data_IF_771514882293
#
_entry.id   IF_771514882293
#
_cell.length_a   1.000
_cell.length_b   1.000
_cell.length_c   1.000
_cell.angle_alpha   90.00
_cell.angle_beta   90.00
_cell.angle_gamma   90.00
#
_symmetry.space_group_name_H-M   'P 1'
#
loop_
_entity.id
_entity.type
_entity.pdbx_description
1 polymer ?
#
# COMPACT_ATOMS: atom_id res chain seq x y z
N UNK A 1 -76.68 -25.33 -22.67
CA UNK A 1 -77.91 -24.47 -21.37
C UNK A 1 -76.71 -24.63 -20.49
N UNK A 2 -76.57 -23.53 -19.59
CA UNK A 2 -76.99 -22.23 -19.46
C UNK A 2 -76.23 -20.94 -18.61
N UNK A 3 -76.04 -20.39 -18.32
CA UNK A 3 -76.74 -18.57 -19.18
C UNK A 3 -75.20 -17.95 -19.53
N UNK A 4 -76.37 -16.47 -19.64
CA UNK A 4 -75.08 -15.16 -19.57
C UNK A 4 -74.76 -14.54 -18.40
N UNK A 5 -73.60 -13.63 -18.84
CA UNK A 5 -73.54 -12.70 -18.13
C UNK A 5 -72.87 -11.68 -18.42
N UNK A 6 -73.32 -10.24 -19.16
CA UNK A 6 -72.52 -9.17 -19.13
C UNK A 6 -72.08 -8.19 -18.32
N UNK A 7 -71.54 -7.65 -17.89
CA UNK A 7 -71.38 -6.54 -17.34
C UNK A 7 -69.94 -5.56 -17.89
N UNK A 8 -70.48 -4.66 -19.06
CA UNK A 8 -69.67 -3.35 -19.57
C UNK A 8 -69.21 -2.65 -18.31
N UNK A 9 -68.01 -2.20 -17.72
CA UNK A 9 -67.36 -1.25 -17.26
C UNK A 9 -66.97 -0.31 -18.00
N UNK A 10 -67.66 0.67 -17.90
CA UNK A 10 -67.01 2.13 -18.62
C UNK A 10 -65.50 2.65 -17.74
N UNK A 11 -64.66 3.24 -18.58
CA UNK A 11 -63.79 3.88 -17.66
C UNK A 11 -64.34 5.24 -17.27
N UNK A 12 -64.24 5.37 -16.06
CA UNK A 12 -64.21 6.36 -15.04
C UNK A 12 -62.57 7.37 -15.07
N UNK A 13 -63.02 8.51 -15.33
CA UNK A 13 -62.04 9.95 -15.97
C UNK A 13 -61.41 10.29 -14.40
N UNK A 14 -61.07 9.80 -13.45
CA UNK A 14 -59.92 9.62 -12.44
C UNK A 14 -58.94 9.24 -12.41
N UNK A 15 -57.81 8.83 -12.78
CA UNK A 15 -56.70 8.03 -13.06
C UNK A 15 -55.45 9.06 -13.66
N UNK A 16 -56.23 9.98 -14.36
CA UNK A 16 -54.86 11.12 -14.83
C UNK A 16 -54.87 12.36 -13.86
N UNK A 17 -55.53 12.56 -12.68
CA UNK A 17 -55.59 13.60 -11.90
C UNK A 17 -54.21 13.15 -10.86
N UNK A 18 -53.55 12.68 -10.56
CA UNK A 18 -52.71 12.07 -9.06
C UNK A 18 -51.52 12.07 -9.79
N UNK A 19 -50.76 12.13 -10.70
CA UNK A 19 -49.56 11.63 -11.15
C UNK A 19 -48.75 13.18 -11.21
N UNK A 20 -49.41 14.61 -11.03
CA UNK A 20 -48.33 15.54 -11.52
C UNK A 20 -48.35 16.14 -9.76
N UNK A 21 -49.00 16.12 -8.59
CA UNK A 21 -48.25 16.85 -7.29
C UNK A 21 -47.80 16.35 -6.74
N UNK A 22 -47.42 15.22 -6.53
CA UNK A 22 -46.12 14.17 -5.76
C UNK A 22 -44.06 14.61 -6.31
N UNK A 23 -44.08 15.62 -7.42
CA UNK A 23 -42.68 15.87 -7.52
C UNK A 23 -41.78 17.15 -7.50
N UNK A 24 -42.60 17.97 -6.85
CA UNK A 24 -41.82 19.37 -6.88
C UNK A 24 -41.65 20.32 -5.59
N UNK A 25 -41.83 19.35 -4.57
CA UNK A 25 -41.36 19.83 -3.47
C UNK A 25 -41.37 18.90 -2.13
N UNK A 26 -39.98 18.83 -1.02
CA UNK A 26 -38.66 19.23 -1.46
C UNK A 26 -37.75 18.42 -1.35
N UNK A 27 -37.17 18.35 -2.34
CA UNK A 27 -36.00 18.53 -2.71
C UNK A 27 -34.43 19.06 -1.75
N UNK A 28 -35.24 20.20 -1.27
CA UNK A 28 -34.62 21.07 -0.86
C UNK A 28 -34.12 20.96 1.00
N UNK A 29 -34.27 19.31 1.56
CA UNK A 29 -34.21 19.26 2.86
C UNK A 29 -33.08 18.42 3.10
N UNK A 30 -32.75 17.32 2.06
CA UNK A 30 -31.50 17.02 2.19
C UNK A 30 -30.29 17.91 2.14
N UNK A 31 -29.93 18.81 1.90
CA UNK A 31 -29.38 20.19 1.37
C UNK A 31 -28.62 20.63 2.62
N UNK A 32 -29.18 20.09 3.52
CA UNK A 32 -29.01 21.44 4.88
C UNK A 32 -28.58 20.39 6.17
N UNK A 33 -27.85 19.21 6.22
CA UNK A 33 -27.03 18.41 7.10
C UNK A 33 -25.87 17.65 6.66
N UNK A 34 -25.14 18.39 5.81
CA UNK A 34 -23.94 17.87 5.55
C UNK A 34 -22.68 18.79 5.54
N UNK A 35 -23.13 20.36 6.61
CA UNK A 35 -21.79 21.31 6.75
C UNK A 35 -20.96 20.47 7.95
N UNK A 36 -20.67 19.05 7.59
CA UNK A 36 -19.37 18.84 8.65
C UNK A 36 -18.23 17.92 7.76
N UNK A 37 -18.69 17.77 6.25
CA UNK A 37 -18.03 17.11 5.69
C UNK A 37 -16.43 17.87 5.05
N UNK A 38 -15.13 16.68 5.32
CA UNK A 38 -13.82 17.31 5.13
C UNK A 38 -13.61 17.70 3.70
N UNK A 39 -12.89 18.93 3.25
CA UNK A 39 -12.58 19.57 2.68
C UNK A 39 -11.39 18.89 1.39
N UNK A 40 -11.88 17.61 0.88
CA UNK A 40 -10.73 16.87 0.14
C UNK A 40 -11.79 15.56 -0.50
N UNK A 41 -12.34 15.61 -1.85
CA UNK A 41 -12.73 15.09 -2.77
C UNK A 41 -13.19 16.09 -4.04
N UNK A 42 -12.25 16.56 -4.71
CA UNK A 42 -11.96 17.11 -6.40
C UNK A 42 -10.91 17.14 -6.67
N UNK A 43 -10.58 15.99 -6.89
CA UNK A 43 -9.37 15.24 -7.91
C UNK A 43 -9.76 14.69 -9.04
N UNK A 44 -10.74 14.38 -9.56
CA UNK A 44 -10.82 13.19 -10.41
C UNK A 44 -11.13 14.05 -11.78
N UNK A 45 -10.19 14.88 -13.13
CA UNK A 45 -10.20 14.40 -14.12
C UNK A 45 -8.71 14.74 -15.02
N UNK A 46 -7.86 14.69 -14.14
CA UNK A 46 -6.04 14.60 -14.56
C UNK A 46 -5.71 13.24 -14.05
N UNK A 47 -5.41 12.43 -15.22
CA UNK A 47 -4.92 11.40 -14.46
C UNK A 47 -3.49 11.64 -13.58
N UNK A 48 -2.99 11.87 -12.47
CA UNK A 48 -2.09 12.43 -11.80
C UNK A 48 -1.27 11.44 -11.67
N UNK A 49 -0.25 10.95 -13.08
CA UNK A 49 1.02 10.28 -12.73
C UNK A 49 1.70 10.71 -11.46
N UNK A 50 1.66 10.31 -10.37
CA UNK A 50 1.97 10.40 -8.89
C UNK A 50 3.79 10.15 -9.21
N UNK A 51 4.35 10.87 -9.09
CA UNK A 51 5.66 11.00 -9.33
C UNK A 51 6.24 10.27 -8.08
N UNK A 52 7.38 9.11 -8.75
CA UNK A 52 7.96 8.42 -7.21
C UNK A 52 8.44 9.44 -6.02
N UNK A 53 7.93 8.75 -4.79
CA UNK A 53 8.69 9.56 -3.77
C UNK A 53 10.07 9.43 -4.14
N UNK A 54 11.08 10.47 -3.11
CA UNK A 54 12.97 10.59 -3.19
C UNK A 54 12.93 9.67 -2.50
N UNK A 55 12.01 8.72 -1.24
CA UNK A 55 12.69 7.65 -1.06
C UNK A 55 12.23 6.49 -1.63
N UNK A 56 11.46 6.17 -2.50
CA UNK A 56 10.64 5.21 -3.40
C UNK A 56 12.06 5.27 -4.53
N UNK A 57 12.27 6.33 -5.09
CA UNK A 57 13.44 7.17 -5.86
C UNK A 57 14.61 6.34 -5.32
N UNK A 58 15.40 6.24 -4.21
CA UNK A 58 16.45 6.00 -3.31
C UNK A 58 16.45 4.11 -3.43
N UNK A 59 15.07 3.81 -3.28
CA UNK A 59 14.98 2.23 -3.26
C UNK A 59 15.41 1.60 -4.11
N UNK A 60 14.43 2.14 -5.45
CA UNK A 60 14.76 1.47 -7.00
C UNK A 60 16.54 1.64 -7.56
N UNK A 61 17.29 2.80 -6.55
CA UNK A 61 18.35 2.61 -7.34
C UNK A 61 19.62 1.91 -6.05
N UNK A 62 18.69 1.64 -4.91
CA UNK A 62 19.67 0.90 -3.73
C UNK A 62 20.43 -0.50 -4.34
N UNK A 63 21.73 -0.45 -3.90
CA UNK A 63 23.03 -1.61 -4.69
C UNK A 63 22.66 -2.79 -4.12
N UNK A 64 22.22 -2.48 -2.56
CA UNK A 64 22.37 -3.86 -1.32
C UNK A 64 20.83 -3.94 -0.85
N UNK A 65 20.49 -5.04 -0.31
CA UNK A 65 19.30 -5.37 0.55
C UNK A 65 20.41 -5.62 2.15
N UNK A 66 19.48 -4.94 3.21
CA UNK A 66 19.79 -5.20 4.76
C UNK A 66 18.72 -5.54 5.75
N UNK A 67 18.57 -6.32 6.05
CA UNK A 67 17.45 -6.39 7.33
C UNK A 67 18.15 -5.60 8.16
N UNK A 68 18.96 -5.88 8.71
CA UNK A 68 19.71 -4.94 10.27
C UNK A 68 20.51 -4.17 9.94
N UNK A 69 21.04 -3.66 11.18
CA UNK A 69 22.02 -2.33 11.26
C UNK A 69 23.35 -2.91 10.16
N UNK A 70 23.70 -1.82 10.30
CA UNK A 70 25.37 -1.95 8.78
C UNK A 70 26.52 -1.30 9.31
N UNK A 71 27.67 -1.83 9.10
CA UNK A 71 28.76 -1.53 8.88
C UNK A 71 29.43 -1.43 10.68
N UNK A 72 30.45 -0.80 10.54
CA UNK A 72 31.30 -0.60 12.14
C UNK A 72 30.48 0.91 12.72
N UNK A 73 29.20 -0.14 13.14
CA UNK A 73 28.85 1.19 14.37
C UNK A 73 27.25 0.70 14.35
N UNK A 74 26.75 -0.09 13.78
CA UNK A 74 25.33 -0.48 13.72
C UNK A 74 24.74 0.80 13.38
N UNK A 75 25.07 1.53 12.24
CA UNK A 75 24.34 1.93 11.56
C UNK A 75 23.23 2.04 10.72
N UNK A 76 21.83 2.70 10.91
CA UNK A 76 20.96 2.62 10.04
C UNK A 76 21.05 3.13 8.78
N UNK A 77 21.45 2.45 7.62
CA UNK A 77 21.30 2.72 6.14
C UNK A 77 20.66 3.57 5.97
N UNK A 78 21.05 4.55 4.54
CA UNK A 78 19.66 5.38 3.88
C UNK A 78 18.71 4.97 3.24
N UNK A 79 18.73 2.96 2.88
CA UNK A 79 17.48 2.61 2.17
C UNK A 79 16.66 1.85 3.61
N UNK A 80 16.96 1.67 4.83
CA UNK A 80 16.31 1.35 6.00
C UNK A 80 15.56 2.96 6.56
N UNK A 81 16.09 3.80 6.29
CA UNK A 81 15.39 4.99 6.98
C UNK A 81 14.18 5.40 6.15
N UNK A 82 14.79 5.17 4.14
CA UNK A 82 13.50 5.21 3.54
C UNK A 82 12.58 4.27 3.35
N UNK A 83 12.82 3.03 3.63
CA UNK A 83 11.98 2.23 3.71
C UNK A 83 10.68 2.60 4.87
N UNK A 84 11.25 2.85 6.14
CA UNK A 84 10.91 2.99 7.18
C UNK A 84 9.41 4.11 7.34
N UNK A 85 10.31 4.99 6.30
CA UNK A 85 9.19 6.34 6.09
C UNK A 85 7.97 5.76 5.29
N UNK A 86 8.77 5.02 3.90
CA UNK A 86 7.40 4.53 3.09
C UNK A 86 6.31 3.67 3.74
N UNK A 87 6.91 3.00 4.50
CA UNK A 87 6.00 2.06 5.13
C UNK A 87 4.82 2.58 6.41
N UNK A 88 4.91 3.79 6.42
CA UNK A 88 4.36 4.93 7.28
C UNK A 88 3.78 5.87 6.70
N UNK A 89 3.31 5.92 5.15
CA UNK A 89 2.76 6.38 4.08
C UNK A 89 1.38 5.62 3.88
N UNK A 90 0.00 6.19 3.80
CA UNK A 90 -0.96 6.17 3.43
C UNK A 90 -1.35 5.32 2.39
N UNK A 91 0.25 4.95 1.29
CA UNK A 91 -0.24 4.50 -0.38
C UNK A 91 1.05 3.52 -0.02
N UNK A 92 1.70 3.25 1.28
CA UNK A 92 3.04 2.28 1.30
C UNK A 92 3.12 1.16 0.59
N UNK A 93 1.63 0.32 0.50
CA UNK A 93 1.13 -0.83 -0.08
C UNK A 93 1.52 -1.06 -1.68
N UNK A 94 1.08 0.30 -1.96
CA UNK A 94 1.66 0.26 -3.92
C UNK A 94 2.90 1.00 -3.98
N UNK A 95 3.43 1.81 -2.67
CA UNK A 95 4.53 2.00 -3.00
C UNK A 95 5.65 1.04 -3.12
N UNK A 96 5.32 -0.03 -2.41
CA UNK A 96 6.21 -1.39 -2.56
C UNK A 96 6.08 -2.30 -2.96
N UNK A 97 4.59 -2.33 -3.75
CA UNK A 97 3.82 -3.59 -5.28
C UNK A 97 5.04 -2.36 -5.99
N UNK A 98 4.94 -1.42 -6.58
CA UNK A 98 5.69 -1.06 -7.32
C UNK A 98 7.29 -1.14 -7.33
N UNK A 99 8.05 -1.27 -6.35
CA UNK A 99 9.16 -1.39 -5.63
C UNK A 99 9.59 -2.81 -6.50
N UNK A 100 8.74 -3.96 -5.73
CA UNK A 100 8.69 -5.14 -5.97
C UNK A 100 8.79 -5.85 -7.32
N UNK A 101 8.44 -4.93 -8.52
CA UNK A 101 7.86 -5.29 -10.06
C UNK A 101 9.18 -4.50 -10.37
N UNK A 102 10.58 -4.24 -10.14
CA UNK A 102 12.14 -3.56 -10.21
C UNK A 102 12.63 -4.31 -10.90
N UNK A 103 13.06 -4.14 -12.08
CA UNK A 103 14.51 -5.00 -12.63
C UNK A 103 15.49 -4.96 -11.60
N UNK A 104 15.92 -4.10 -10.90
CA UNK A 104 16.63 -4.18 -9.98
C UNK A 104 16.64 -5.06 -8.61
N UNK A 105 17.43 -6.32 -8.52
CA UNK A 105 17.07 -7.69 -7.36
C UNK A 105 16.75 -6.28 -5.59
N UNK A 106 17.59 -5.90 -5.83
CA UNK A 106 18.07 -4.91 -4.17
C UNK A 106 16.39 -4.13 -4.30
N UNK A 107 16.01 -3.71 -5.03
CA UNK A 107 14.70 -2.51 -5.00
C UNK A 107 13.66 -3.89 -4.74
N UNK A 108 13.46 -4.65 -5.72
CA UNK A 108 12.42 -5.96 -5.40
C UNK A 108 12.77 -6.87 -4.13
N UNK A 109 13.40 -6.58 -3.31
CA UNK A 109 13.70 -7.26 -1.85
C UNK A 109 12.92 -6.20 -1.40
N UNK A 110 13.80 -4.82 -1.36
CA UNK A 110 12.78 -3.72 -0.18
C UNK A 110 11.36 -3.98 -0.63
N UNK A 111 10.97 -4.17 -1.38
CA UNK A 111 9.55 -4.29 -1.92
C UNK A 111 9.10 -5.46 -1.25
N UNK A 112 9.71 -6.42 -1.66
CA UNK A 112 8.79 -7.45 -0.98
C UNK A 112 8.88 -7.54 0.57
N UNK A 113 9.68 -6.99 0.99
CA UNK A 113 10.12 -6.72 2.64
C UNK A 113 8.90 -5.83 3.30
N UNK A 114 8.50 -4.52 2.39
CA UNK A 114 7.32 -4.27 2.67
C UNK A 114 6.13 -4.67 2.61
N UNK A 115 5.80 -5.52 1.71
CA UNK A 115 4.60 -6.12 1.52
C UNK A 115 3.95 -7.18 2.47
N UNK A 116 5.37 -7.68 2.70
CA UNK A 116 5.11 -8.42 3.68
C UNK A 116 5.38 -8.47 5.18
N UNK A 117 5.63 -6.67 5.43
CA UNK A 117 4.95 -6.44 6.66
C UNK A 117 3.28 -5.60 6.99
N UNK A 118 3.16 -5.34 5.45
CA UNK A 118 1.58 -4.71 5.48
C UNK A 118 0.83 -5.17 4.28
N UNK A 119 0.76 -6.17 3.45
CA UNK A 119 0.34 -6.37 2.47
C UNK A 119 0.63 -8.55 2.14
N UNK A 120 0.29 -9.49 3.31
CA UNK A 120 0.68 -10.50 3.27
C UNK A 120 0.26 -11.41 2.06
N UNK A 121 -1.36 -11.14 1.65
CA UNK A 121 -0.99 -11.75 0.28
C UNK A 121 -0.50 -11.15 -0.99
N UNK A 122 -0.41 -9.62 -1.28
CA UNK A 122 1.15 -9.16 -2.38
C UNK A 122 2.21 -9.62 -2.00
N UNK A 123 2.72 -10.36 -0.76
CA UNK A 123 4.18 -10.73 -0.20
C UNK A 123 3.73 -12.09 -0.79
N UNK A 124 3.15 -12.64 -1.11
CA UNK A 124 3.23 -14.43 -1.46
C UNK A 124 3.02 -14.44 -2.82
N UNK A 125 2.01 -13.71 -3.67
CA UNK A 125 2.20 -13.76 -5.25
C UNK A 125 3.44 -13.13 -5.50
N UNK A 126 3.99 -12.40 -4.97
CA UNK A 126 5.41 -11.21 -5.52
C UNK A 126 7.04 -12.63 -5.35
N UNK A 127 6.73 -12.93 -3.81
CA UNK A 127 7.67 -14.24 -3.64
C UNK A 127 7.26 -15.22 -4.94
N UNK A 128 6.15 -15.78 -4.94
CA UNK A 128 6.01 -16.97 -5.98
C UNK A 128 6.42 -16.67 -7.43
N UNK A 129 6.37 -15.58 -7.32
CA UNK A 129 6.22 -14.66 -9.02
C UNK A 129 8.59 -14.79 -9.44
N UNK A 130 8.91 -14.53 -8.01
CA UNK A 130 10.53 -14.45 -8.05
C UNK A 130 11.44 -15.80 -8.24
N UNK A 131 10.47 -16.82 -7.00
CA UNK A 131 11.00 -18.15 -6.79
C UNK A 131 12.15 -18.90 -7.81
N UNK A 132 11.80 -18.70 -9.30
CA UNK A 132 13.00 -19.36 -9.89
C UNK A 132 13.86 -18.21 -10.50
N UNK A 133 14.12 -17.04 -9.97
CA UNK A 133 14.94 -15.89 -10.01
C UNK A 133 16.14 -16.12 -9.69
N UNK A 134 17.37 -16.41 -11.29
CA UNK A 134 18.96 -16.47 -11.08
C UNK A 134 19.24 -15.03 -10.43
N UNK A 135 18.95 -13.96 -10.78
CA UNK A 135 19.45 -12.57 -10.56
C UNK A 135 20.42 -12.47 -9.24
N UNK A 136 21.29 -11.99 -9.16
CA UNK A 136 22.32 -11.60 -7.87
C UNK A 136 21.61 -10.49 -6.91
N UNK A 137 21.88 -10.60 -6.15
CA UNK A 137 22.03 -9.59 -5.12
C UNK A 137 22.56 -9.15 -4.12
N UNK A 138 23.27 -7.80 -3.83
CA UNK A 138 24.17 -7.94 -2.74
C UNK A 138 23.25 -8.04 -1.26
N UNK A 139 23.74 -8.70 -0.29
CA UNK A 139 23.03 -8.72 0.94
C UNK A 139 24.41 -7.68 1.51
N UNK A 140 23.59 -7.28 3.23
CA UNK A 140 24.66 -6.43 3.74
C UNK A 140 24.07 -6.61 5.19
N UNK A 141 24.50 -7.57 6.08
CA UNK A 141 24.15 -7.66 7.37
C UNK A 141 25.87 -7.77 8.10
N UNK A 142 25.45 -6.59 9.06
CA UNK A 142 26.33 -6.22 9.82
C UNK A 142 27.76 -5.52 9.42
N UNK A 143 28.71 -6.11 9.91
CA UNK A 143 29.77 -6.04 8.63
C UNK A 143 30.01 -6.86 7.41
N UNK A 144 29.48 -7.99 7.70
CA UNK A 144 29.33 -8.83 5.85
C UNK A 144 28.78 -8.52 5.00
N UNK A 145 29.12 -8.30 3.52
CA UNK A 145 28.47 -8.42 2.35
C UNK A 145 28.66 -9.67 1.67
N UNK A 146 27.61 -10.14 0.92
CA UNK A 146 27.75 -11.08 0.26
C UNK A 146 26.62 -11.02 -0.66
N UNK A 147 26.97 -12.43 -2.01
CA UNK A 147 25.84 -12.46 -2.81
C UNK A 147 25.34 -13.68 -2.72
N UNK A 148 23.92 -13.23 -3.16
CA UNK A 148 22.68 -14.39 -3.17
C UNK A 148 22.02 -14.30 -4.51
N UNK A 149 21.48 -15.81 -4.95
CA UNK A 149 20.53 -15.65 -6.13
C UNK A 149 19.14 -14.78 -5.45
N UNK A 150 18.07 -14.28 -6.30
CA UNK A 150 17.33 -13.67 -5.54
C UNK A 150 16.05 -14.74 -5.21
N UNK A 151 15.99 -15.75 -6.01
CA UNK A 151 14.79 -16.69 -6.12
C UNK A 151 15.24 -17.71 -4.98
N UNK A 152 16.56 -18.16 -4.73
CA UNK A 152 17.16 -18.79 -3.74
C UNK A 152 16.77 -18.21 -2.25
N UNK A 153 17.09 -16.42 -2.11
CA UNK A 153 16.98 -16.15 -0.91
C UNK A 153 15.43 -15.85 -0.40
N UNK A 154 14.71 -15.97 -1.12
CA UNK A 154 13.37 -15.43 -1.11
C UNK A 154 12.66 -17.16 -0.93
N UNK A 155 13.21 -18.79 -1.27
CA UNK A 155 12.93 -19.96 -1.09
C UNK A 155 13.05 -20.02 0.56
N UNK A 156 15.03 -20.18 0.68
CA UNK A 156 15.27 -20.35 2.03
C UNK A 156 15.13 -19.48 3.17
N UNK A 157 14.80 -18.36 2.76
CA UNK A 157 14.35 -17.19 3.42
C UNK A 157 12.94 -16.58 4.38
N UNK A 158 12.35 -18.23 4.34
CA UNK A 158 10.87 -18.20 5.09
C UNK A 158 11.81 -17.96 6.72
N UNK A 159 12.25 -18.64 7.07
CA UNK A 159 13.18 -17.93 8.38
C UNK A 159 14.57 -17.35 8.52
N UNK A 160 15.13 -16.73 7.16
CA UNK A 160 15.79 -15.82 7.30
C UNK A 160 15.88 -14.96 6.87
N UNK A 161 15.00 -14.51 5.98
CA UNK A 161 14.04 -13.31 5.33
C UNK A 161 13.75 -12.86 6.40
N UNK A 162 12.81 -13.99 7.31
CA UNK A 162 12.23 -13.17 8.70
C UNK A 162 13.16 -12.75 9.70
N UNK A 163 14.12 -13.15 10.19
CA UNK A 163 15.18 -12.70 10.97
C UNK A 163 15.75 -11.43 10.81
N UNK A 164 16.44 -11.47 9.60
CA UNK A 164 16.75 -9.75 8.88
C UNK A 164 15.84 -9.09 9.07
N UNK A 165 14.50 -9.78 8.63
CA UNK A 165 13.21 -8.34 8.37
C UNK A 165 13.14 -8.15 10.37
N UNK A 166 12.67 -9.01 11.06
CA UNK A 166 13.05 -9.05 12.52
C UNK A 166 13.82 -7.50 12.97
N UNK A 167 14.80 -7.76 12.39
CA UNK A 167 16.36 -6.79 12.66
C UNK A 167 15.43 -5.17 11.97
N UNK A 168 15.15 -5.01 10.88
CA UNK A 168 14.57 -4.31 9.90
C UNK A 168 13.03 -3.77 10.56
N UNK A 169 12.14 -4.52 11.26
CA UNK A 169 10.52 -4.12 12.06
C UNK A 169 10.54 -4.03 13.14
N UNK A 170 11.80 -4.39 13.86
CA UNK A 170 11.89 -3.99 15.51
C UNK A 170 12.39 -2.57 15.06
N UNK A 171 12.27 -1.37 16.27
CA UNK A 171 12.73 -0.16 16.28
C UNK A 171 13.95 -0.01 15.81
N UNK A 172 15.24 0.48 15.34
CA UNK A 172 16.53 0.37 15.17
C UNK A 172 16.99 0.80 16.69
N UNK A 173 17.63 0.28 17.05
CA UNK A 173 18.57 0.36 18.69
C UNK A 173 19.09 1.85 18.52
N UNK A 174 18.83 2.90 19.26
CA UNK A 174 19.12 4.50 19.61
C UNK A 174 20.42 3.81 18.87
N UNK A 175 21.38 4.56 18.18
CA UNK A 175 22.24 4.95 17.40
C UNK A 175 23.37 5.67 18.26
N UNK A 176 24.12 4.88 19.09
CA UNK A 176 24.85 5.33 20.18
C UNK A 176 25.99 6.41 19.79
N UNK A 177 25.96 6.85 18.69
CA UNK A 177 26.89 7.82 18.03
C UNK A 177 25.67 9.14 17.92
N UNK A 178 24.38 9.16 17.61
CA UNK A 178 23.74 10.53 17.68
C UNK A 178 23.51 10.87 18.66
N UNK A 179 23.96 11.91 18.99
CA UNK A 179 24.24 12.86 19.92
C UNK A 179 22.68 13.53 20.24
N UNK A 180 21.92 13.96 19.24
CA UNK A 180 20.63 14.90 19.12
C UNK A 180 19.23 14.08 20.02
N UNK A 181 19.71 12.39 20.24
CA UNK A 181 18.32 11.61 20.70
C UNK A 181 19.03 11.82 22.34
N UNK A 182 20.17 12.55 23.29
CA UNK A 182 20.24 12.80 24.55
C UNK A 182 19.67 13.80 24.80
N UNK A 183 19.69 15.01 23.59
CA UNK A 183 18.70 16.59 23.94
C UNK A 183 17.63 16.50 24.10
N UNK A 184 16.75 15.39 23.79
CA UNK A 184 15.41 15.21 23.70
C UNK A 184 15.16 14.97 25.22
N UNK A 185 15.34 14.25 26.57
CA UNK A 185 14.95 13.84 27.30
C UNK A 185 15.26 15.04 28.68
N UNK A 186 15.27 16.40 28.17
CA UNK A 186 15.08 17.47 29.61
C UNK A 186 14.60 18.46 29.16
#
# INVERSE_FOLDING_TARGET
MTERARSGIRPSSWILAISVVLLVVPISLIVLKFTHRSPQTQTALFGVVELPSADQKLLRRARYFSGGTIGYANAVSAEQRAWARIRDEPDAAEQFRSLAESSNPAAVLWGIAGLYRIDPPAYRKARDHYRDDERSVVLWSGCVKYSVQLGRWLENGRDAFAQDLHQLMDDPPPNPFDHRASEREF
#
